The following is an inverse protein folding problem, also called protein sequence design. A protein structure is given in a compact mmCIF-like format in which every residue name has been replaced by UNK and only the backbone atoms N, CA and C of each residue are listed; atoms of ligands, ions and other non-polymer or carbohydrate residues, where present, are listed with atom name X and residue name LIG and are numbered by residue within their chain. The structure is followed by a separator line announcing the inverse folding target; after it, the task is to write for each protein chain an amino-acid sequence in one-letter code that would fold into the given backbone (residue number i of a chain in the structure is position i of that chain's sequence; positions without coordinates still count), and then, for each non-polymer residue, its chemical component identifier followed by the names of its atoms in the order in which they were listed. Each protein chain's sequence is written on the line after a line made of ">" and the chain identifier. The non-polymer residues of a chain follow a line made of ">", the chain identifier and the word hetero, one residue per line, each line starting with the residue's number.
data_IF_291149942213
#
_entry.id   IF_291149942213
#
_cell.length_a   1.000
_cell.length_b   1.000
_cell.length_c   1.000
_cell.angle_alpha   90.00
_cell.angle_beta   90.00
_cell.angle_gamma   90.00
#
_symmetry.space_group_name_H-M   'P 1'
#
loop_
_entity.id
_entity.type
_entity.pdbx_description
1 polymer ?
#
# COMPACT_ATOMS: atom_id res chain seq x y z
N UNK A 1 -7.12 10.19 9.89
CA UNK A 1 -5.64 9.78 9.65
C UNK A 1 -5.86 8.42 10.64
N UNK A 2 -4.58 7.74 10.38
CA UNK A 2 -4.61 6.56 10.96
C UNK A 2 -3.86 6.73 12.05
N UNK A 3 -4.57 6.34 13.20
CA UNK A 3 -4.19 6.01 14.44
C UNK A 3 -3.74 4.97 15.15
N UNK A 4 -3.83 3.78 14.42
CA UNK A 4 -3.04 2.21 14.59
C UNK A 4 -2.30 2.13 13.80
N UNK A 5 -1.71 0.57 14.16
CA UNK A 5 -0.83 -0.17 13.83
C UNK A 5 -1.44 -0.59 12.39
N UNK A 6 -0.90 -0.37 10.66
CA UNK A 6 -1.18 -0.59 9.54
C UNK A 6 0.18 -1.40 9.11
N UNK A 7 -0.69 -1.81 7.89
CA UNK A 7 0.26 -2.66 6.98
C UNK A 7 0.88 -2.74 5.63
N UNK A 8 2.12 -2.67 5.48
CA UNK A 8 2.37 -2.33 3.97
C UNK A 8 3.18 -3.62 3.23
N UNK A 9 2.78 -3.60 2.31
CA UNK A 9 3.56 -4.46 1.14
C UNK A 9 4.68 -3.94 0.50
N UNK A 10 6.12 -4.60 0.66
CA UNK A 10 7.36 -4.11 0.13
C UNK A 10 7.78 -4.90 -0.59
N UNK A 11 8.39 -4.79 -2.18
CA UNK A 11 9.30 -5.41 -2.57
C UNK A 11 10.65 -6.04 -1.51
N UNK A 12 11.47 -7.33 -1.60
CA UNK A 12 12.22 -7.97 -1.29
C UNK A 12 13.46 -7.13 -1.56
N UNK A 13 13.32 -6.92 -3.47
CA UNK A 13 14.56 -6.69 -4.03
C UNK A 13 14.51 -5.01 -4.46
N UNK A 14 13.97 -4.53 -4.08
CA UNK A 14 14.27 -3.11 -4.83
C UNK A 14 13.97 -1.89 -3.03
N UNK A 15 13.09 -2.98 -1.91
CA UNK A 15 12.95 -2.28 -1.21
C UNK A 15 11.42 -1.07 -1.35
N UNK A 16 11.34 -1.06 -2.60
CA UNK A 16 9.60 0.24 -2.54
C UNK A 16 8.45 -0.90 -2.52
N UNK A 17 7.84 0.45 -2.09
CA UNK A 17 6.42 -0.21 -1.17
C UNK A 17 5.29 -0.39 -2.64
N UNK A 18 4.29 -1.21 -2.33
CA UNK A 18 2.98 -1.67 -3.44
C UNK A 18 2.07 -0.01 -3.23
N UNK A 19 2.08 0.64 -4.34
CA UNK A 19 1.24 1.78 -4.78
C UNK A 19 0.00 1.37 -5.70
N UNK A 20 -1.05 2.27 -5.43
CA UNK A 20 -1.96 2.42 -6.70
C UNK A 20 -1.98 3.59 -7.15
N UNK A 21 -1.50 3.55 -8.67
CA UNK A 21 -1.14 4.34 -9.73
C UNK A 21 -2.75 4.88 -10.02
N UNK A 22 -3.39 6.21 -9.97
CA UNK A 22 -4.27 6.85 -9.80
C UNK A 22 -3.65 7.91 -11.79
N UNK A 23 -4.58 7.57 -12.52
CA UNK A 23 -3.97 9.00 -13.76
C UNK A 23 -5.10 10.21 -13.56
N UNK A 24 -4.27 10.85 -13.70
CA UNK A 24 -5.13 12.32 -13.53
C UNK A 24 -5.20 13.37 -15.01
N UNK A 25 -5.96 14.23 -15.13
CA UNK A 25 -6.43 15.20 -16.44
C UNK A 25 -5.02 15.41 -16.96
N UNK A 26 -4.60 15.48 -17.93
CA UNK A 26 -3.05 15.78 -18.53
C UNK A 26 -2.19 14.73 -18.66
N UNK A 27 -2.30 13.32 -18.68
CA UNK A 27 -1.96 12.20 -18.64
C UNK A 27 -0.48 12.11 -17.35
N UNK A 28 -1.03 12.74 -16.19
CA UNK A 28 0.21 12.36 -14.97
C UNK A 28 -0.30 11.48 -14.43
N UNK A 29 0.46 10.68 -13.53
CA UNK A 29 0.05 9.21 -12.90
C UNK A 29 0.60 10.27 -11.30
N UNK A 30 -0.65 9.80 -10.27
CA UNK A 30 -0.28 9.84 -8.84
C UNK A 30 -0.06 9.01 -8.18
N UNK A 31 0.53 8.76 -7.22
CA UNK A 31 0.78 7.58 -6.37
C UNK A 31 -0.33 7.52 -5.02
N UNK A 32 -0.34 6.61 -4.57
CA UNK A 32 -1.25 6.35 -3.29
C UNK A 32 -0.34 5.20 -2.65
N UNK A 33 0.22 4.99 -1.38
CA UNK A 33 0.39 4.30 -0.81
C UNK A 33 -0.56 3.26 -0.06
N UNK A 34 -0.80 2.16 -0.94
CA UNK A 34 -1.46 1.04 -0.22
C UNK A 34 -1.25 0.33 1.21
N UNK A 35 -2.34 0.60 2.20
CA UNK A 35 -2.47 0.04 3.55
C UNK A 35 -3.30 -0.45 3.97
N UNK A 36 -2.58 -1.50 4.92
CA UNK A 36 -3.73 -2.99 5.10
C UNK A 36 -4.39 -2.41 6.81
N UNK A 37 -5.31 -2.90 7.09
CA UNK A 37 -5.23 -2.63 8.20
C UNK A 37 -5.08 -4.01 9.13
N UNK A 38 -4.87 -4.35 8.71
CA UNK A 38 -4.55 -6.05 9.27
C UNK A 38 -3.36 -7.04 8.12
N UNK A 39 -2.46 -7.79 9.22
CA UNK A 39 -1.80 -8.48 8.38
C UNK A 39 -2.25 -9.79 7.55
N UNK A 40 -3.75 -9.98 7.89
CA UNK A 40 -3.77 -11.50 7.41
C UNK A 40 -4.38 -10.99 5.70
N UNK A 41 -5.33 -9.83 5.90
CA UNK A 41 -5.42 -8.95 4.18
C UNK A 41 -4.37 -8.16 3.54
N UNK A 42 -3.25 -8.19 4.26
CA UNK A 42 -1.96 -7.83 3.03
C UNK A 42 -1.66 -9.35 2.39
N UNK A 43 -1.27 -10.12 3.41
CA UNK A 43 -1.12 -11.71 3.11
C UNK A 43 -2.23 -12.35 1.79
N UNK A 44 -3.38 -11.86 2.04
CA UNK A 44 -4.82 -12.45 1.32
C UNK A 44 -4.37 -11.61 -0.34
N UNK A 45 -4.00 -10.28 -0.06
CA UNK A 45 -3.74 -9.51 -1.26
C UNK A 45 -2.54 -10.28 -2.06
N UNK A 46 -1.63 -10.16 -1.47
CA UNK A 46 -0.46 -10.93 -1.94
C UNK A 46 -0.63 -12.41 -2.70
N UNK A 47 -1.69 -12.93 -1.73
CA UNK A 47 -2.08 -14.23 -2.77
C UNK A 47 -2.61 -14.41 -3.74
N UNK A 48 -4.11 -13.47 -3.70
CA UNK A 48 -4.62 -13.61 -4.73
C UNK A 48 -3.79 -12.32 -6.14
N UNK A 49 -3.32 -11.82 -5.63
CA UNK A 49 -2.76 -10.53 -7.22
C UNK A 49 -1.44 -10.66 -7.10
N UNK A 50 -0.53 -11.27 -6.23
CA UNK A 50 0.85 -10.99 -6.37
C UNK A 50 1.53 -11.52 -7.78
N UNK A 51 0.51 -12.74 -7.84
CA UNK A 51 1.23 -14.30 -8.99
C UNK A 51 2.67 -14.73 -8.58
N UNK A 52 2.88 -14.46 -9.64
CA UNK A 52 4.54 -15.34 -9.66
C UNK A 52 5.61 -14.27 -9.04
N UNK A 53 5.37 -13.25 -8.28
CA UNK A 53 6.10 -12.26 -7.48
C UNK A 53 5.83 -12.47 -6.17
N UNK A 54 4.85 -13.15 -5.70
CA UNK A 54 4.16 -13.53 -4.07
C UNK A 54 5.39 -13.56 -3.43
N UNK A 55 6.76 -14.76 -3.79
CA UNK A 55 7.82 -14.54 -3.17
C UNK A 55 8.72 -13.64 -2.75
N UNK A 56 9.33 -12.72 -3.87
CA UNK A 56 9.73 -11.45 -3.54
C UNK A 56 8.74 -10.36 -2.73
N UNK A 57 7.10 -10.30 -2.12
CA UNK A 57 6.49 -9.22 -1.31
C UNK A 57 7.39 -9.77 0.17
N UNK A 58 7.03 -8.90 0.88
CA UNK A 58 7.00 -8.81 2.37
C UNK A 58 5.86 -7.75 2.70
N UNK A 59 5.50 -8.36 3.84
CA UNK A 59 4.51 -7.49 4.39
C UNK A 59 5.58 -6.90 6.04
N UNK A 60 5.13 -5.33 6.21
CA UNK A 60 6.16 -4.69 7.18
C UNK A 60 5.06 -3.93 7.63
N UNK A 61 5.44 -3.89 9.45
CA UNK A 61 4.10 -3.56 9.91
C UNK A 61 4.81 -1.08 10.68
N UNK A 62 3.56 -1.02 9.83
CA UNK A 62 4.26 0.82 10.62
C UNK A 62 3.39 1.10 11.25
N UNK A 63 3.85 1.99 12.37
CA UNK A 63 2.95 2.74 13.30
C UNK A 63 2.62 4.00 12.38
N UNK A 64 1.44 4.71 13.18
CA UNK A 64 1.14 6.17 12.35
C UNK A 64 2.50 7.53 12.08
N UNK A 65 3.35 7.40 13.59
CA UNK A 65 4.59 8.02 12.96
C UNK A 65 5.49 7.74 12.00
N UNK A 66 5.91 6.40 11.84
CA UNK A 66 6.20 5.98 10.87
C UNK A 66 5.79 5.90 9.49
N UNK A 67 4.68 6.02 9.11
CA UNK A 67 3.67 6.03 8.00
C UNK A 67 3.69 7.57 7.30
N UNK A 68 3.50 8.28 8.53
CA UNK A 68 3.55 10.17 8.09
C UNK A 68 5.11 10.35 7.58
N UNK A 69 6.12 9.56 8.51
CA UNK A 69 7.61 9.71 7.56
C UNK A 69 7.71 9.66 6.43
N UNK A 70 7.35 8.37 5.97
CA UNK A 70 7.02 7.68 4.73
C UNK A 70 6.34 8.46 3.63
N UNK A 71 5.12 8.88 4.00
CA UNK A 71 5.06 10.05 3.34
C UNK A 71 5.21 11.28 2.81
N UNK A 72 6.23 12.25 3.79
CA UNK A 72 6.96 13.26 3.76
C UNK A 72 8.07 12.40 3.24
N UNK A 73 8.46 11.75 2.95
CA UNK A 73 9.95 11.47 1.80
C UNK A 73 9.40 10.48 0.87
N UNK A 74 8.48 9.70 0.29
CA UNK A 74 8.58 9.33 -0.87
C UNK A 74 7.88 9.92 -2.21
N UNK A 75 6.83 11.34 -0.77
CA UNK A 75 5.99 11.87 -2.22
C UNK A 75 4.49 11.22 -2.67
N UNK A 76 4.03 10.25 -1.90
CA UNK A 76 2.66 9.95 -1.95
C UNK A 76 1.80 11.22 -1.78
N UNK A 77 0.77 10.68 -2.72
CA UNK A 77 -0.70 11.59 -2.93
C UNK A 77 -1.42 11.50 -1.44
N UNK A 78 -1.17 10.41 -1.46
CA UNK A 78 -2.29 9.84 0.00
C UNK A 78 -2.15 8.02 0.34
N UNK A 79 -3.40 7.86 0.52
CA UNK A 79 -3.46 6.59 1.20
C UNK A 79 -4.61 5.42 0.18
N UNK A 80 -3.79 4.39 -0.05
CA UNK A 80 -4.96 3.76 -0.71
C UNK A 80 -5.23 2.37 0.12
N UNK A 81 -6.47 2.70 1.03
CA UNK A 81 -6.53 1.60 2.01
C UNK A 81 -7.60 0.48 1.42
N UNK A 82 -6.83 -0.84 1.80
CA UNK A 82 -7.22 -1.57 1.08
C UNK A 82 -8.64 -2.59 1.88
N UNK A 83 -9.75 -2.40 1.63
CA UNK A 83 -11.28 -2.68 2.72
C UNK A 83 -11.13 -4.06 2.28
N UNK A 84 -11.26 -4.26 1.42
CA UNK A 84 -11.41 -6.15 0.42
C UNK A 84 -10.13 -6.53 -0.37
N UNK A 85 -9.34 -7.27 0.40
CA UNK A 85 -7.86 -7.93 -0.56
C UNK A 85 -8.35 -8.68 -1.59
N UNK A 86 -9.50 -9.21 -1.89
CA UNK A 86 -9.87 -10.46 -2.53
C UNK A 86 -10.54 -9.61 -3.82
N UNK A 87 -11.27 -8.89 -4.03
CA UNK A 87 -11.74 -7.98 -5.09
C UNK A 87 -10.45 -7.16 -5.66
N UNK A 88 -9.71 -6.12 -5.76
CA UNK A 88 -10.25 -5.93 -4.12
C UNK A 88 -10.69 -4.21 -3.95
N UNK A 89 -11.55 -3.99 -2.91
CA UNK A 89 -12.18 -3.37 -2.66
C UNK A 89 -10.85 -1.62 -1.82
N UNK A 90 -10.69 -0.86 -2.88
CA UNK A 90 -9.75 0.20 -2.40
C UNK A 90 -10.27 1.00 -2.06
N UNK A 91 -10.21 2.47 -0.70
CA UNK A 91 -11.04 3.62 -0.38
C UNK A 91 -9.54 4.72 -0.57
N UNK A 92 -9.48 5.61 -1.01
CA UNK A 92 -8.38 6.64 -1.63
C UNK A 92 -8.24 7.44 -0.64
N UNK A 93 -7.96 8.02 0.29
CA UNK A 93 -7.70 8.96 1.00
C UNK A 93 -6.99 9.74 0.86
N UNK A 94 -6.34 11.27 0.92
CA UNK A 94 -5.66 12.30 0.48
C UNK A 94 -4.95 12.93 1.58
#
# INVERSE_FOLDING_TARGET
>A
MLLQINYLVRSKRDGKYLVARVPEEGGAEVSYLLVFQQDYDAMSYINTHGGEFSNRLMIESVSPMQLKSLMQRWGYTGFAIVTDPLLPNIQFVS
#
